data_IF_807616183873
#
_entry.id   IF_807616183873
#
_cell.length_a   1.000
_cell.length_b   1.000
_cell.length_c   1.000
_cell.angle_alpha   90.00
_cell.angle_beta   90.00
_cell.angle_gamma   90.00
#
_symmetry.space_group_name_H-M   'P 1'
#
loop_
_entity.id
_entity.type
_entity.pdbx_description
1 polymer ?
#
# COMPACT_ATOMS: atom_id res chain seq x y z
N UNK A 1 0.85 1.36 18.05
CA UNK A 1 -0.21 0.32 19.17
C UNK A 1 -1.44 0.25 18.27
N UNK A 2 -2.53 -0.42 18.51
CA UNK A 2 -3.95 -0.65 17.89
C UNK A 2 -4.73 -1.34 19.64
N UNK A 3 -5.17 -0.29 19.97
CA UNK A 3 -5.66 -0.76 21.39
C UNK A 3 -4.79 -0.96 22.83
N UNK A 4 -3.87 -0.24 22.71
CA UNK A 4 -2.71 -0.40 23.41
C UNK A 4 -2.13 -2.03 23.56
N UNK A 5 -2.30 -2.68 22.40
CA UNK A 5 -1.91 -3.78 21.87
C UNK A 5 -0.41 -3.48 21.14
N UNK A 6 1.00 -3.35 20.90
CA UNK A 6 2.11 -3.33 19.75
C UNK A 6 1.44 -3.58 18.78
N UNK A 7 1.87 -3.82 17.71
CA UNK A 7 1.39 -4.00 16.42
C UNK A 7 2.74 -3.81 15.70
N UNK A 8 3.11 -4.90 14.59
CA UNK A 8 3.98 -4.38 13.14
C UNK A 8 3.28 -5.46 12.24
N UNK A 9 3.91 -5.13 11.23
CA UNK A 9 3.68 -5.64 9.90
C UNK A 9 3.91 -7.53 9.67
N UNK A 10 2.73 -7.87 8.79
CA UNK A 10 3.12 -9.17 8.39
C UNK A 10 4.45 -9.54 8.08
N UNK A 11 4.88 -10.61 8.18
CA UNK A 11 5.88 -11.48 7.76
C UNK A 11 5.73 -12.36 6.37
N UNK A 12 4.38 -12.03 5.73
CA UNK A 12 3.85 -13.18 4.75
C UNK A 12 4.46 -12.86 4.18
N UNK A 13 4.91 -13.50 2.76
CA UNK A 13 5.27 -13.25 1.06
C UNK A 13 3.66 -13.08 0.96
N UNK A 14 3.71 -12.62 -0.53
CA UNK A 14 2.77 -11.71 -1.03
C UNK A 14 1.70 -12.89 -1.83
N UNK A 15 2.25 -14.26 -2.19
CA UNK A 15 1.74 -15.29 -2.75
C UNK A 15 1.17 -16.12 -1.65
N UNK A 16 1.29 -15.94 0.03
CA UNK A 16 0.59 -16.48 0.65
C UNK A 16 -0.30 -15.04 1.94
N UNK A 17 -0.18 -14.15 0.96
CA UNK A 17 -1.19 -12.84 1.62
C UNK A 17 -2.22 -12.41 0.49
N UNK A 18 -2.46 -10.92 0.82
CA UNK A 18 -3.30 -10.32 0.18
C UNK A 18 -2.42 -8.86 0.18
N UNK A 19 -3.24 -8.17 -1.01
CA UNK A 19 -3.04 -6.86 -1.13
C UNK A 19 -4.47 -5.64 -1.02
N UNK A 20 -3.94 -4.42 -0.78
CA UNK A 20 -5.12 -3.95 -0.68
C UNK A 20 -4.63 -2.81 -1.83
N UNK A 21 -5.70 -1.88 -2.76
CA UNK A 21 -5.90 -1.11 -3.31
C UNK A 21 -6.85 -0.21 -3.47
N UNK A 22 -6.25 0.86 -3.63
CA UNK A 22 -6.85 1.93 -3.65
C UNK A 22 -7.13 2.85 -5.30
N UNK A 23 -8.28 3.43 -5.90
CA UNK A 23 -8.92 3.39 -7.58
C UNK A 23 -8.20 4.70 -7.39
N UNK A 24 -8.13 6.23 -6.57
CA UNK A 24 -8.06 7.19 -7.44
C UNK A 24 -9.23 7.72 -8.40
N UNK A 25 -10.55 7.55 -7.46
CA UNK A 25 -11.61 7.22 -8.80
C UNK A 25 -11.75 9.03 -9.34
N UNK A 26 -12.00 9.65 -8.58
CA UNK A 26 -11.95 11.21 -9.21
C UNK A 26 -10.61 11.40 -10.31
N UNK A 27 -9.89 10.58 -10.64
CA UNK A 27 -8.56 11.07 -11.62
C UNK A 27 -8.98 9.82 -12.54
N UNK A 28 -9.58 9.99 -13.41
CA UNK A 28 -9.75 9.05 -14.27
C UNK A 28 -8.60 8.64 -15.52
N UNK A 29 -7.67 9.20 -15.77
CA UNK A 29 -6.17 8.80 -15.96
C UNK A 29 -5.73 7.75 -15.24
N UNK A 30 -6.00 7.72 -14.09
CA UNK A 30 -5.36 6.11 -13.13
C UNK A 30 -6.13 4.89 -13.35
N UNK A 31 -7.22 5.00 -14.25
CA UNK A 31 -8.11 3.96 -14.45
C UNK A 31 -7.45 2.56 -14.44
N UNK A 32 -7.37 2.74 -15.82
CA UNK A 32 -6.13 2.27 -17.01
C UNK A 32 -4.86 1.44 -15.97
N UNK A 33 -4.03 2.20 -15.40
CA UNK A 33 -2.84 1.66 -14.77
C UNK A 33 -3.16 1.43 -13.35
N UNK A 34 -4.06 1.71 -12.91
CA UNK A 34 -4.51 0.50 -11.33
C UNK A 34 -5.20 -0.68 -11.49
N UNK A 35 -5.93 -0.43 -12.86
CA UNK A 35 -6.36 -2.12 -13.49
C UNK A 35 -5.19 -2.86 -13.47
N UNK A 36 -3.99 -2.56 -14.48
CA UNK A 36 -3.34 -2.99 -14.64
C UNK A 36 -1.93 -3.85 -13.65
N UNK A 37 -1.86 -2.92 -12.78
CA UNK A 37 -1.03 -2.85 -11.86
C UNK A 37 -2.00 -4.09 -10.55
N UNK A 38 -3.32 -4.02 -10.30
CA UNK A 38 -3.79 -4.86 -9.88
C UNK A 38 -3.81 -6.10 -10.36
N UNK A 39 -4.40 -6.63 -11.43
CA UNK A 39 -3.68 -7.56 -12.32
C UNK A 39 -2.38 -8.40 -12.20
N UNK A 40 -1.36 -7.36 -12.28
CA UNK A 40 -0.14 -8.07 -11.97
C UNK A 40 0.21 -8.16 -10.47
N UNK A 41 -0.29 -7.59 -9.85
CA UNK A 41 -0.46 -8.24 -8.20
C UNK A 41 -1.13 -9.41 -7.71
N UNK A 42 -2.43 -9.34 -8.33
CA UNK A 42 -3.48 -10.38 -8.54
C UNK A 42 -2.81 -11.45 -8.69
N UNK A 43 -2.09 -11.73 -9.60
CA UNK A 43 -1.20 -12.98 -10.26
C UNK A 43 -0.31 -13.50 -9.26
N UNK A 44 0.06 -12.36 -8.24
CA UNK A 44 1.20 -12.88 -7.71
C UNK A 44 0.66 -12.96 -6.03
N UNK A 45 -0.49 -12.87 -5.46
CA UNK A 45 -1.18 -12.94 -4.44
C UNK A 45 -2.13 -13.88 -4.23
N UNK A 46 -2.54 -14.31 -3.05
CA UNK A 46 -4.09 -14.83 -3.25
C UNK A 46 -5.26 -14.11 -3.24
N UNK A 47 -5.53 -13.02 -3.12
CA UNK A 47 -6.32 -11.83 -3.03
C UNK A 47 -6.35 -10.40 -3.12
N UNK A 48 -6.94 -9.52 -3.52
CA UNK A 48 -7.00 -8.25 -3.24
C UNK A 48 -8.44 -7.63 -2.24
N UNK A 49 -8.28 -6.59 -1.90
CA UNK A 49 -9.06 -5.96 -1.11
C UNK A 49 -8.94 -4.48 -1.13
N UNK A 50 -10.55 -4.18 -1.56
CA UNK A 50 -10.45 -2.25 -1.90
C UNK A 50 -11.68 -1.87 -0.66
N UNK A 51 -11.27 -1.09 0.02
CA UNK A 51 -12.29 -0.91 1.21
C UNK A 51 -12.81 0.93 0.91
N UNK A 52 -11.59 1.53 -0.11
CA UNK A 52 -12.04 2.83 -0.11
C UNK A 52 -11.72 3.89 0.52
N UNK A 53 -11.07 3.62 1.69
CA UNK A 53 -10.58 4.66 2.86
C UNK A 53 -8.95 4.33 2.97
N UNK A 54 -8.08 5.25 2.33
CA UNK A 54 -6.53 5.10 2.51
C UNK A 54 -6.11 5.00 3.67
N UNK A 55 -6.54 5.91 4.98
CA UNK A 55 -6.67 5.84 6.28
C UNK A 55 -6.29 4.41 6.68
N UNK A 56 -7.64 3.54 6.84
CA UNK A 56 -7.68 2.55 7.20
C UNK A 56 -6.79 1.82 6.54
N UNK A 57 -6.69 1.43 5.11
CA UNK A 57 -5.90 0.56 4.28
C UNK A 57 -5.07 0.44 4.80
N UNK A 58 -4.00 1.77 5.19
CA UNK A 58 -2.46 1.74 5.97
C UNK A 58 -2.16 1.13 6.74
N UNK A 59 -3.53 1.88 7.96
CA UNK A 59 -3.08 1.28 9.50
C UNK A 59 -3.26 -0.75 9.16
N UNK A 60 -4.13 -1.11 7.91
CA UNK A 60 -3.93 -2.82 7.99
C UNK A 60 -2.79 -3.11 7.81
N UNK A 61 -2.05 -2.62 6.74
CA UNK A 61 -0.66 -3.13 6.54
C UNK A 61 0.18 -2.70 7.61
N UNK A 62 0.00 -2.29 8.52
CA UNK A 62 0.63 -1.49 9.80
C UNK A 62 0.40 -2.70 10.94
N UNK A 63 -1.20 -3.27 10.55
CA UNK A 63 -1.18 -4.36 12.00
C UNK A 63 -0.97 -6.08 11.21
N UNK A 64 -0.58 -5.31 10.24
CA UNK A 64 -0.30 -7.09 9.27
C UNK A 64 -1.42 -8.15 8.93
N UNK A 65 -2.39 -7.31 8.36
CA UNK A 65 -3.78 -7.56 7.89
C UNK A 65 -3.52 -7.79 6.63
N UNK A 66 -2.74 -7.19 5.41
CA UNK A 66 -2.28 -7.71 4.22
C UNK A 66 -0.81 -6.86 3.98
N UNK A 67 -0.26 -7.25 3.06
CA UNK A 67 1.21 -7.70 2.83
C UNK A 67 1.20 -6.12 2.13
N UNK A 68 0.92 -5.49 1.13
CA UNK A 68 1.15 -4.49 0.02
C UNK A 68 -0.12 -3.66 -0.17
N UNK A 69 0.02 -2.67 -0.10
CA UNK A 69 -0.57 -1.46 -0.79
C UNK A 69 -0.36 -0.77 -1.51
N UNK A 70 -1.25 -0.49 -2.61
CA UNK A 70 -0.86 1.24 -3.43
C UNK A 70 -2.45 1.92 -4.00
N UNK A 71 -2.06 2.98 -4.03
CA UNK A 71 -2.76 4.06 -4.77
C UNK A 71 -2.26 4.93 -5.80
N UNK A 72 -2.67 5.39 -6.43
CA UNK A 72 -2.43 6.40 -7.46
C UNK A 72 -1.68 7.72 -7.35
N UNK A 73 -3.26 7.81 -6.58
CA UNK A 73 -3.06 9.20 -5.90
C UNK A 73 -3.69 9.70 -5.01
N UNK A 74 -2.92 10.16 -3.72
CA UNK A 74 -3.21 10.47 -2.59
C UNK A 74 -2.67 11.33 -2.07
N UNK A 75 -3.82 12.36 -1.54
CA UNK A 75 -3.10 13.64 -0.41
C UNK A 75 -2.20 13.85 0.44
N UNK A 76 -1.68 14.52 0.91
CA UNK A 76 -1.01 14.09 2.42
C UNK A 76 -2.13 13.85 3.28
N UNK A 77 -3.12 13.99 3.49
CA UNK A 77 -4.15 14.33 4.58
C UNK A 77 -4.81 12.91 4.46
N UNK A 78 -4.78 12.19 3.30
CA UNK A 78 -4.84 10.95 3.08
C UNK A 78 -3.87 9.74 3.71
N UNK A 79 -2.54 9.93 3.39
CA UNK A 79 -1.23 8.85 3.61
C UNK A 79 -0.57 9.34 4.61
N UNK A 80 -0.45 10.83 5.06
CA UNK A 80 1.08 10.57 5.72
C UNK A 80 0.81 10.35 7.08
N UNK A 81 -0.38 10.67 7.50
CA UNK A 81 -0.86 9.84 9.50
C UNK A 81 -0.23 7.93 9.00
N UNK A 82 -0.99 7.13 8.20
CA UNK A 82 -0.88 6.23 8.23
C UNK A 82 -0.03 5.51 7.41
N UNK A 83 0.85 6.05 7.09
CA UNK A 83 2.54 5.71 6.67
C UNK A 83 3.32 5.71 7.10
N UNK A 84 3.35 6.95 7.99
CA UNK A 84 4.06 7.42 9.01
C UNK A 84 4.18 5.75 10.38
N UNK A 85 2.54 5.67 10.87
CA UNK A 85 2.22 4.69 11.87
C UNK A 85 2.92 2.91 10.92
N UNK A 86 2.70 2.88 9.87
CA UNK A 86 2.98 1.95 8.66
C UNK A 86 4.44 1.52 9.07
N UNK A 87 5.67 2.62 8.64
CA UNK A 87 6.82 2.74 8.93
C UNK A 87 7.34 2.34 10.15
N UNK A 88 6.95 2.71 10.87
CA UNK A 88 7.20 2.80 12.00
C UNK A 88 6.88 1.14 12.79
N UNK A 89 5.70 0.75 12.24
CA UNK A 89 5.27 -0.76 12.75
C UNK A 89 6.27 -1.76 11.60
N UNK A 90 7.31 -1.35 10.77
CA UNK A 90 8.13 -2.18 9.94
C UNK A 90 7.96 -1.76 8.41
N UNK A 91 6.66 -1.17 7.84
CA UNK A 91 6.60 -1.57 6.36
C UNK A 91 7.96 -0.52 5.52
N UNK A 92 7.84 -0.76 4.65
CA UNK A 92 8.56 0.15 3.38
C UNK A 92 7.39 1.29 2.83
N UNK A 93 7.69 2.28 2.64
CA UNK A 93 6.73 3.63 2.34
C UNK A 93 7.36 3.73 1.15
N UNK A 94 6.74 3.83 -0.17
CA UNK A 94 7.68 5.18 -1.16
C UNK A 94 6.35 5.47 -2.42
N UNK A 95 6.84 5.87 -3.31
CA UNK A 95 6.08 6.42 -4.08
C UNK A 95 6.26 5.07 -5.14
N UNK A 96 4.97 4.98 -6.13
CA UNK A 96 4.87 3.81 -6.83
C UNK A 96 6.25 3.77 -8.15
N UNK A 97 7.06 5.47 -7.95
CA UNK A 97 8.22 4.71 -8.78
C UNK A 97 9.56 4.95 -8.11
N UNK A 98 8.82 4.11 -6.81
CA UNK A 98 10.54 4.17 -6.10
C UNK A 98 11.29 5.28 -4.75
N UNK A 99 10.54 6.10 -5.33
CA UNK A 99 11.08 7.50 -4.30
C UNK A 99 10.56 7.77 -2.72
N UNK A 100 10.89 7.99 -2.11
CA UNK A 100 10.26 8.46 -0.86
C UNK A 100 9.08 9.42 -0.59
N UNK A 101 8.33 9.30 -0.09
CA UNK A 101 6.96 10.01 0.39
C UNK A 101 7.56 10.94 0.30
N UNK A 102 6.69 12.18 -0.18
CA UNK A 102 6.82 13.35 -0.02
C UNK A 102 6.62 14.36 1.09
N UNK A 103 5.33 13.52 1.39
CA UNK A 103 4.57 14.16 3.20
C UNK A 103 4.04 15.07 2.94
N UNK A 104 4.07 15.92 1.99
CA UNK A 104 3.81 17.25 1.89
C UNK A 104 2.71 17.72 0.95
N UNK A 105 2.95 16.68 -0.41
CA UNK A 105 2.30 16.85 -1.44
C UNK A 105 1.43 15.71 -1.73
N UNK A 106 0.57 15.66 -3.18
CA UNK A 106 0.06 14.66 -3.56
C UNK A 106 0.82 13.69 -4.83
N UNK A 107 0.87 12.49 -3.81
CA UNK A 107 2.06 11.74 -4.48
C UNK A 107 0.85 10.11 -4.94
N UNK A 108 1.23 9.34 -5.97
CA UNK A 108 1.06 7.65 -5.51
C UNK A 108 1.95 7.25 -4.20
N UNK A 109 1.48 6.43 -3.71
CA UNK A 109 1.47 5.78 -2.24
C UNK A 109 1.88 4.02 -2.67
N UNK A 110 3.05 3.73 -1.97
CA UNK A 110 3.61 1.97 -2.10
C UNK A 110 3.08 1.71 -0.63
N UNK A 111 3.16 0.69 -0.08
CA UNK A 111 3.26 -0.25 1.02
C UNK A 111 3.91 -1.22 1.14
N UNK A 112 4.96 -1.79 1.66
CA UNK A 112 4.74 -3.35 1.70
C UNK A 112 5.44 -3.53 2.74
N UNK A 113 5.56 -4.78 3.28
CA UNK A 113 6.31 -5.37 4.67
C UNK A 113 7.47 -5.64 3.58
N UNK A 114 8.51 -6.39 4.62
CA UNK A 114 9.56 -6.54 4.34
C UNK A 114 10.27 -7.75 3.22
N UNK A 115 9.22 -8.56 3.46
CA UNK A 115 8.94 -9.96 2.81
C UNK A 115 8.98 -9.55 1.37
N UNK A 116 8.28 -8.19 0.91
CA UNK A 116 7.41 -8.25 -0.43
C UNK A 116 8.00 -6.57 -1.05
N UNK A 117 9.77 -6.42 -0.18
CA UNK A 117 10.23 -4.83 -0.75
C UNK A 117 10.37 -4.91 -2.12
N UNK A 118 11.13 -6.42 -2.50
CA UNK A 118 11.47 -6.15 -3.85
C UNK A 118 10.30 -6.20 -4.82
N UNK A 119 9.15 -6.45 -4.67
CA UNK A 119 8.03 -6.80 -5.64
C UNK A 119 7.90 -5.17 -6.73
N UNK A 120 7.78 -4.27 -5.71
CA UNK A 120 7.26 -3.01 -6.42
C UNK A 120 8.85 -2.82 -7.82
N UNK A 121 9.68 -3.09 -7.84
CA UNK A 121 10.52 -3.19 -8.72
C UNK A 121 10.59 -4.66 -9.78
N UNK A 122 9.63 -5.26 -9.72
CA UNK A 122 9.27 -6.26 -10.77
C UNK A 122 7.85 -6.02 -11.54
N UNK A 123 6.90 -4.69 -11.06
CA UNK A 123 6.07 -4.45 -11.85
C UNK A 123 6.45 -3.09 -12.67
N UNK A 124 4.91 -2.99 -13.70
CA UNK A 124 5.23 -2.25 -14.89
C UNK A 124 4.17 -0.98 -14.30
N UNK A 125 4.59 -0.12 -13.58
CA UNK A 125 3.25 1.16 -13.14
C UNK A 125 2.86 1.88 -13.88
#
# INVERSE_FOLDING_TARGET
>A
TLNGTPIHVSDKPLDQGLFIMGTAIYLREFVKPTMSLTEQLLERSCDYRRFGAATLDLCYIACGRAEVFFEYSLAPWDYAAGAFIAQEAGAIASTLTGEPLPWIRRCSVWLANPANQHVLGELTV
#
